data_IF_702960165447
#
_entry.id   IF_702960165447
#
_cell.length_a   1.000
_cell.length_b   1.000
_cell.length_c   1.000
_cell.angle_alpha   90.00
_cell.angle_beta   90.00
_cell.angle_gamma   90.00
#
_symmetry.space_group_name_H-M   'P 1'
#
loop_
_entity.id
_entity.type
_entity.pdbx_description
1 polymer ?
#
# COMPACT_ATOMS: atom_id res chain seq x y z
N UNK A 1 -31.87 57.30 -56.51
CA UNK A 1 -33.14 57.62 -55.56
C UNK A 1 -33.18 57.33 -54.08
N UNK A 2 -32.14 58.59 -53.69
CA UNK A 2 -32.97 59.52 -53.88
C UNK A 2 -34.05 59.34 -52.16
N UNK A 3 -33.92 59.27 -51.41
CA UNK A 3 -33.49 60.05 -50.29
C UNK A 3 -34.04 59.72 -49.03
N UNK A 4 -33.68 60.74 -47.93
CA UNK A 4 -34.22 61.13 -46.27
C UNK A 4 -33.62 60.15 -45.41
N UNK A 5 -33.60 60.32 -44.22
CA UNK A 5 -32.78 61.62 -43.85
C UNK A 5 -33.16 61.17 -42.00
N UNK A 6 -32.11 61.62 -41.22
CA UNK A 6 -31.75 62.11 -39.77
C UNK A 6 -33.23 61.81 -38.93
N UNK A 7 -33.12 61.73 -38.05
CA UNK A 7 -33.51 61.86 -36.78
C UNK A 7 -33.63 60.48 -35.24
N UNK A 8 -32.70 61.27 -34.39
CA UNK A 8 -32.53 61.45 -32.74
C UNK A 8 -33.63 60.76 -32.08
N UNK A 9 -33.49 59.91 -31.25
CA UNK A 9 -32.36 59.82 -30.19
C UNK A 9 -33.41 60.90 -29.10
N UNK A 10 -34.12 60.50 -28.33
CA UNK A 10 -34.42 60.75 -26.85
C UNK A 10 -34.68 59.46 -25.68
N UNK A 11 -33.47 58.82 -25.50
CA UNK A 11 -32.50 59.87 -23.86
C UNK A 11 -33.57 59.92 -23.46
N UNK A 12 -33.74 59.61 -22.28
CA UNK A 12 -33.52 59.20 -20.50
C UNK A 12 -33.90 58.75 -19.31
N UNK A 13 -33.04 58.26 -18.82
CA UNK A 13 -33.40 57.70 -17.33
C UNK A 13 -33.53 56.22 -17.16
N UNK A 14 -31.77 55.81 -16.96
CA UNK A 14 -31.57 54.81 -16.35
C UNK A 14 -30.53 54.57 -15.63
N UNK A 15 -29.45 55.38 -16.49
CA UNK A 15 -27.95 54.49 -15.84
C UNK A 15 -27.04 55.93 -15.25
N UNK A 16 -28.05 56.78 -14.55
CA UNK A 16 -27.55 57.14 -13.05
C UNK A 16 -27.94 56.56 -11.72
N UNK A 17 -29.18 56.11 -12.21
CA UNK A 17 -29.64 54.90 -10.70
C UNK A 17 -28.26 53.40 -11.21
N UNK A 18 -28.15 53.01 -11.94
CA UNK A 18 -27.16 52.14 -12.31
C UNK A 18 -25.50 52.39 -11.77
N UNK A 19 -24.98 53.95 -12.20
CA UNK A 19 -23.87 54.37 -11.92
C UNK A 19 -23.71 54.49 -10.08
N UNK A 20 -25.17 54.75 -9.95
CA UNK A 20 -25.12 55.20 -8.16
C UNK A 20 -25.03 53.23 -6.92
N UNK A 21 -25.81 52.15 -8.14
CA UNK A 21 -25.21 51.13 -7.44
C UNK A 21 -24.36 50.52 -7.81
N UNK A 22 -23.06 50.90 -8.32
CA UNK A 22 -22.08 50.54 -8.84
C UNK A 22 -20.95 50.96 -7.93
N UNK A 23 -21.38 52.44 -7.37
CA UNK A 23 -20.16 52.67 -6.21
C UNK A 23 -20.38 52.45 -4.57
N UNK A 24 -21.75 51.45 -4.46
CA UNK A 24 -22.21 50.69 -3.34
C UNK A 24 -21.75 49.75 -3.37
N UNK A 25 -20.09 49.04 -3.46
CA UNK A 25 -19.80 48.25 -3.55
C UNK A 25 -19.30 48.91 -1.62
N UNK A 26 -19.65 48.22 -0.61
CA UNK A 26 -19.01 47.96 0.68
C UNK A 26 -17.77 47.23 0.50
N UNK A 27 -16.16 47.98 0.81
CA UNK A 27 -15.33 47.16 0.35
C UNK A 27 -15.11 46.35 2.06
N UNK A 28 -14.61 45.04 2.21
CA UNK A 28 -15.03 44.50 3.58
C UNK A 28 -14.23 45.55 4.56
N UNK A 29 -15.13 45.33 5.71
CA UNK A 29 -14.44 45.59 6.94
C UNK A 29 -13.00 45.44 6.95
N UNK A 30 -12.30 46.97 7.30
CA UNK A 30 -10.51 46.54 7.17
C UNK A 30 -10.47 45.74 8.34
N UNK A 31 -10.05 44.47 8.56
CA UNK A 31 -9.74 43.76 9.52
C UNK A 31 -8.89 44.22 10.22
N UNK A 32 -9.53 44.92 11.38
CA UNK A 32 -8.79 45.55 12.60
C UNK A 32 -7.17 44.47 12.77
N UNK A 33 -6.28 45.48 12.58
CA UNK A 33 -4.50 45.26 12.45
C UNK A 33 -4.36 43.95 13.93
N UNK A 34 -5.16 43.92 15.69
CA UNK A 34 -4.42 42.72 15.79
C UNK A 34 -5.20 41.69 15.48
N UNK A 35 -6.53 41.42 14.50
CA UNK A 35 -6.96 40.34 13.85
C UNK A 35 -5.78 39.40 12.73
N UNK A 36 -5.42 40.95 12.19
CA UNK A 36 -4.26 40.35 11.11
C UNK A 36 -3.27 39.52 11.87
N UNK A 37 -2.83 40.29 12.85
CA UNK A 37 -2.03 39.69 13.54
C UNK A 37 -2.08 38.56 14.00
N UNK A 38 -2.94 38.28 14.25
CA UNK A 38 -3.45 37.13 14.91
C UNK A 38 -3.96 35.57 14.25
N UNK A 39 -4.29 36.52 12.56
CA UNK A 39 -3.93 35.35 11.98
C UNK A 39 -2.80 35.04 10.99
N UNK A 40 -1.58 35.96 11.55
CA UNK A 40 -0.40 35.94 10.87
C UNK A 40 0.20 34.89 12.05
N UNK A 41 0.01 35.06 13.27
CA UNK A 41 0.41 34.13 14.62
C UNK A 41 -0.53 32.28 14.01
N UNK A 42 -1.56 32.53 13.53
CA UNK A 42 -2.07 30.83 13.62
C UNK A 42 -1.17 30.77 12.26
N UNK A 43 -0.98 31.25 11.22
CA UNK A 43 -0.27 30.38 9.87
C UNK A 43 0.67 30.24 10.25
N UNK A 44 1.73 30.85 10.96
CA UNK A 44 2.95 30.39 11.50
C UNK A 44 2.95 29.67 12.24
N UNK A 45 2.03 29.55 13.23
CA UNK A 45 1.82 28.08 14.04
C UNK A 45 1.44 26.88 13.44
N UNK A 46 0.73 27.05 12.26
CA UNK A 46 0.60 26.22 11.45
C UNK A 46 1.62 25.53 10.39
N UNK A 47 2.41 26.36 10.30
CA UNK A 47 3.98 26.20 9.23
C UNK A 47 5.04 25.68 10.13
N UNK A 48 4.85 25.66 11.47
CA UNK A 48 5.48 25.23 12.52
C UNK A 48 4.87 23.47 13.09
N UNK A 49 4.02 23.26 13.03
CA UNK A 49 2.70 22.35 13.09
C UNK A 49 3.35 21.01 12.24
N UNK A 50 3.25 21.51 10.74
CA UNK A 50 3.49 20.81 9.75
C UNK A 50 4.60 20.72 9.43
N UNK A 51 5.47 21.36 9.57
CA UNK A 51 7.43 21.03 9.39
C UNK A 51 7.77 19.95 10.40
N UNK A 52 7.01 20.13 11.58
CA UNK A 52 6.76 18.75 13.13
C UNK A 52 6.44 18.22 12.36
N UNK A 53 5.08 17.75 11.86
CA UNK A 53 5.04 16.61 11.48
C UNK A 53 5.30 15.82 10.23
N UNK A 54 5.57 16.48 9.49
CA UNK A 54 6.85 16.23 8.42
C UNK A 54 7.96 15.89 8.95
N UNK A 55 8.50 16.31 9.85
CA UNK A 55 10.16 15.90 10.76
C UNK A 55 9.34 14.35 11.23
N UNK A 56 8.53 14.20 11.91
CA UNK A 56 8.25 12.95 12.56
C UNK A 56 7.89 11.84 12.00
N UNK A 57 7.00 12.50 10.73
CA UNK A 57 6.95 11.13 9.62
C UNK A 57 8.18 10.86 9.13
N UNK A 58 9.09 11.61 8.70
CA UNK A 58 9.87 10.91 8.05
C UNK A 58 11.11 10.18 9.05
N UNK A 59 10.94 10.43 10.75
CA UNK A 59 11.65 9.85 11.92
C UNK A 59 10.81 8.86 11.39
N UNK A 60 9.49 8.10 11.72
CA UNK A 60 8.92 7.11 11.69
C UNK A 60 9.16 6.17 10.46
N UNK A 61 9.45 6.92 9.15
CA UNK A 61 9.81 6.61 8.21
C UNK A 61 10.83 5.37 8.10
N UNK A 62 12.00 6.26 8.58
CA UNK A 62 13.65 5.65 8.33
C UNK A 62 12.96 4.39 9.82
N UNK A 63 12.97 4.30 10.66
CA UNK A 63 12.47 3.43 11.84
C UNK A 63 12.15 1.93 10.88
N UNK A 64 10.95 2.69 10.12
CA UNK A 64 10.05 1.73 9.27
C UNK A 64 11.08 0.80 8.42
N UNK A 65 11.63 1.51 8.10
CA UNK A 65 12.28 1.24 6.52
C UNK A 65 14.15 0.30 7.41
N UNK A 66 14.49 0.55 8.78
CA UNK A 66 15.26 -0.20 9.11
C UNK A 66 14.76 -1.37 9.46
N UNK A 67 13.59 -1.56 9.86
CA UNK A 67 12.82 -2.74 10.39
C UNK A 67 12.62 -3.42 9.30
N UNK A 68 12.05 -3.48 7.37
CA UNK A 68 11.97 -4.10 6.85
C UNK A 68 13.10 -4.18 6.47
N UNK A 69 14.35 -3.85 6.44
CA UNK A 69 15.61 -4.34 5.97
C UNK A 69 16.54 -5.34 6.80
N UNK A 70 16.11 -4.56 7.93
CA UNK A 70 16.10 -6.13 9.11
C UNK A 70 15.39 -7.59 8.92
N UNK A 71 14.16 -6.97 8.83
CA UNK A 71 13.18 -8.27 8.76
C UNK A 71 13.39 -9.29 7.68
N UNK A 72 14.07 -8.46 6.67
CA UNK A 72 14.51 -9.49 5.27
C UNK A 72 15.29 -10.43 5.41
N UNK A 73 16.10 -9.72 6.01
CA UNK A 73 18.16 -9.70 6.22
C UNK A 73 17.97 -11.26 7.64
N UNK A 74 17.84 -10.93 8.45
CA UNK A 74 18.15 -10.95 9.66
C UNK A 74 17.02 -12.25 10.79
N UNK A 75 15.82 -11.80 10.60
CA UNK A 75 14.62 -12.24 11.09
C UNK A 75 13.24 -13.20 10.29
N UNK A 76 13.60 -12.97 9.29
CA UNK A 76 12.67 -13.36 8.02
C UNK A 76 11.74 -14.65 8.55
N UNK A 77 12.65 -15.87 9.17
CA UNK A 77 12.11 -17.06 9.42
C UNK A 77 11.75 -17.01 10.91
N UNK A 78 12.27 -16.05 11.89
CA UNK A 78 11.00 -15.84 13.20
C UNK A 78 9.98 -14.95 13.37
N UNK A 79 9.55 -14.08 12.20
CA UNK A 79 8.49 -13.71 11.86
C UNK A 79 7.72 -14.68 11.36
N UNK A 80 7.87 -15.09 10.32
CA UNK A 80 7.23 -16.63 9.74
C UNK A 80 6.87 -17.67 10.74
N UNK A 81 7.89 -17.79 11.51
CA UNK A 81 7.79 -18.89 12.57
C UNK A 81 6.44 -18.70 13.61
N UNK A 82 6.51 -17.37 13.77
CA UNK A 82 4.87 -16.46 14.15
C UNK A 82 3.79 -16.82 13.39
N UNK A 83 3.76 -16.10 12.31
CA UNK A 83 2.55 -15.82 11.06
C UNK A 83 2.21 -17.23 10.87
N UNK A 84 3.05 -18.64 9.99
CA UNK A 84 2.49 -19.51 9.48
C UNK A 84 4.23 -20.10 9.64
N UNK A 85 3.86 -20.89 10.99
CA UNK A 85 4.84 -21.96 11.08
C UNK A 85 5.21 -22.75 10.03
N UNK A 86 4.26 -23.67 9.05
CA UNK A 86 4.38 -24.67 7.77
C UNK A 86 4.99 -23.66 7.01
N UNK A 87 5.08 -22.57 6.72
CA UNK A 87 5.99 -21.84 5.59
C UNK A 87 6.91 -21.69 6.02
N UNK A 88 7.22 -21.11 7.13
CA UNK A 88 8.48 -20.94 7.94
C UNK A 88 9.52 -22.48 7.80
N UNK A 89 9.04 -23.25 8.23
CA UNK A 89 9.43 -24.32 7.90
C UNK A 89 10.20 -24.88 6.28
N UNK A 90 9.54 -24.31 5.56
CA UNK A 90 9.80 -24.55 3.72
C UNK A 90 10.79 -23.25 3.78
N UNK A 91 10.68 -22.39 4.25
CA UNK A 91 11.63 -21.48 4.19
C UNK A 91 13.21 -21.82 4.90
N UNK A 92 12.98 -22.45 5.40
CA UNK A 92 14.51 -23.03 6.18
C UNK A 92 15.01 -24.28 5.08
N UNK A 93 13.88 -24.93 4.60
CA UNK A 93 14.57 -25.76 3.50
C UNK A 93 15.67 -25.48 2.60
N UNK A 94 16.51 -26.06 2.17
CA UNK A 94 17.45 -25.82 0.94
C UNK A 94 17.30 -25.82 0.16
N UNK A 95 16.39 -27.34 0.13
CA UNK A 95 16.07 -27.77 -1.81
C UNK A 95 15.39 -26.78 -2.00
N UNK A 96 14.32 -25.87 -1.23
CA UNK A 96 12.93 -24.89 -1.94
C UNK A 96 13.53 -23.85 -1.50
N UNK A 97 14.48 -23.24 -3.50
CA UNK A 97 14.50 -21.52 -3.32
C UNK A 97 13.49 -21.02 -2.71
N UNK A 98 13.32 -20.03 -1.67
CA UNK A 98 12.09 -19.55 -1.16
C UNK A 98 13.26 -17.84 -0.74
N UNK A 99 12.09 -16.60 -1.36
CA UNK A 99 12.78 -15.52 -0.91
C UNK A 99 11.18 -14.97 -0.40
N UNK A 100 11.59 -14.29 0.86
CA UNK A 100 10.14 -13.90 1.62
C UNK A 100 10.76 -12.45 1.11
N UNK A 101 9.59 -11.56 0.45
CA UNK A 101 9.72 -9.94 0.38
C UNK A 101 8.53 -9.02 1.54
N UNK A 102 9.18 -8.34 1.76
CA UNK A 102 8.49 -7.14 2.80
C UNK A 102 8.40 -5.86 2.42
N UNK A 103 7.21 -5.33 2.42
CA UNK A 103 6.88 -3.77 1.63
C UNK A 103 5.94 -3.31 2.80
N UNK A 104 5.97 -1.85 2.09
CA UNK A 104 4.44 -1.05 2.88
C UNK A 104 3.39 -1.21 2.23
N UNK A 105 2.58 -1.36 2.75
CA UNK A 105 0.96 -1.32 2.79
C UNK A 105 -0.08 -0.10 3.49
N UNK A 106 -0.94 0.31 2.34
CA UNK A 106 -1.96 1.12 3.41
C UNK A 106 -2.19 2.44 2.62
N UNK A 107 -3.27 3.04 2.47
CA UNK A 107 -3.27 4.25 1.74
C UNK A 107 -2.67 5.69 2.56
N UNK A 108 -2.77 5.16 3.96
CA UNK A 108 -2.64 6.55 5.08
C UNK A 108 -1.23 6.22 5.56
N UNK A 109 -0.59 7.27 6.28
CA UNK A 109 0.62 7.22 6.82
C UNK A 109 0.18 6.83 8.53
N UNK A 110 1.19 6.11 9.53
CA UNK A 110 1.83 5.34 8.77
C UNK A 110 1.73 4.30 7.92
N UNK A 111 2.73 4.09 7.35
CA UNK A 111 1.90 2.37 6.41
C UNK A 111 2.35 1.16 7.23
N UNK A 112 1.52 0.09 7.03
CA UNK A 112 1.69 -1.31 7.47
C UNK A 112 2.70 -2.09 6.91
N UNK A 113 2.91 -3.47 7.21
CA UNK A 113 4.27 -4.28 6.69
C UNK A 113 3.13 -4.92 5.96
N UNK A 114 3.46 -5.46 4.67
CA UNK A 114 2.89 -6.69 4.62
C UNK A 114 4.07 -7.27 3.93
N UNK A 115 4.13 -8.90 3.67
CA UNK A 115 5.24 -9.93 2.99
C UNK A 115 4.41 -10.84 1.96
N UNK A 116 5.62 -11.26 0.71
CA UNK A 116 4.58 -12.54 0.06
C UNK A 116 6.38 -13.26 -0.11
N UNK A 117 5.84 -14.12 0.01
CA UNK A 117 6.71 -15.69 -0.09
C UNK A 117 6.90 -15.38 -2.16
N UNK A 118 7.91 -15.39 -2.06
CA UNK A 118 8.43 -15.56 -3.65
C UNK A 118 9.23 -17.55 -3.71
N UNK A 119 9.05 -18.11 -4.97
CA UNK A 119 9.90 -18.64 -5.48
C UNK A 119 11.16 -18.54 -6.42
N UNK A 120 12.24 -18.71 -5.79
CA UNK A 120 13.16 -18.08 -6.32
C UNK A 120 13.91 -19.42 -7.36
N UNK A 121 13.38 -19.61 -8.51
CA UNK A 121 13.52 -20.77 -9.74
C UNK A 121 15.06 -20.47 -10.58
N UNK A 122 15.74 -20.06 -10.04
CA UNK A 122 17.43 -19.80 -10.85
C UNK A 122 17.20 -19.14 -12.07
N UNK A 123 16.05 -18.75 -12.72
CA UNK A 123 15.58 -18.68 -13.70
C UNK A 123 14.79 -18.92 -15.17
N UNK A 124 14.47 -20.52 -13.99
CA UNK A 124 13.29 -21.19 -14.80
C UNK A 124 11.74 -21.08 -14.47
N UNK A 125 11.27 -21.18 -15.07
CA UNK A 125 10.05 -20.84 -15.24
C UNK A 125 9.01 -21.79 -13.77
N UNK A 126 8.62 -21.20 -12.69
CA UNK A 126 7.81 -22.16 -12.16
C UNK A 126 6.47 -22.24 -12.71
N UNK A 127 6.29 -23.90 -13.11
CA UNK A 127 4.94 -24.46 -13.44
C UNK A 127 3.89 -24.15 -12.81
N UNK A 128 2.72 -23.51 -12.49
CA UNK A 128 1.73 -23.64 -11.72
C UNK A 128 0.29 -24.69 -12.30
N UNK A 129 0.09 -25.40 -11.33
CA UNK A 129 -0.83 -26.68 -12.06
C UNK A 129 -2.22 -26.33 -11.58
N UNK A 130 -3.10 -25.88 -11.96
CA UNK A 130 -4.35 -26.32 -11.73
C UNK A 130 -5.58 -26.99 -12.31
N UNK A 131 -6.65 -27.52 -11.71
CA UNK A 131 -7.61 -28.59 -12.26
C UNK A 131 -8.01 -28.12 -13.58
N UNK A 132 -8.08 -26.45 -13.77
CA UNK A 132 -8.61 -25.60 -15.04
C UNK A 132 -7.54 -25.45 -15.79
N UNK A 133 -6.13 -25.57 -16.07
CA UNK A 133 -5.48 -25.04 -17.03
C UNK A 133 -5.06 -26.57 -17.76
N UNK A 134 -5.33 -27.79 -16.87
CA UNK A 134 -5.10 -29.28 -17.12
C UNK A 134 -5.72 -29.99 -17.46
N UNK A 135 -6.79 -29.87 -17.20
CA UNK A 135 -8.05 -30.66 -17.85
C UNK A 135 -9.10 -29.81 -19.25
N UNK A 136 -8.72 -30.46 -20.27
CA UNK A 136 -9.56 -30.05 -21.48
C UNK A 136 -10.93 -30.35 -21.36
N UNK A 137 -11.84 -29.16 -21.78
CA UNK A 137 -13.19 -29.05 -21.54
C UNK A 137 -13.65 -30.18 -22.71
N UNK A 138 -13.22 -31.12 -23.41
CA UNK A 138 -13.72 -32.23 -24.12
C UNK A 138 -13.17 -33.46 -23.88
N UNK A 139 -12.28 -33.82 -22.32
CA UNK A 139 -11.74 -34.95 -21.76
C UNK A 139 -12.69 -35.36 -20.74
N UNK A 140 -12.36 -37.07 -20.76
CA UNK A 140 -13.16 -37.94 -20.29
C UNK A 140 -13.02 -37.24 -18.66
N UNK A 141 -11.51 -36.64 -18.38
CA UNK A 141 -11.31 -36.26 -16.93
C UNK A 141 -12.54 -35.12 -16.55
N UNK A 142 -13.30 -34.19 -17.39
CA UNK A 142 -13.77 -33.54 -16.94
C UNK A 142 -15.50 -34.23 -16.76
N UNK A 143 -15.66 -34.78 -17.82
CA UNK A 143 -16.62 -35.64 -17.52
C UNK A 143 -16.88 -36.35 -16.09
N UNK A 144 -16.07 -36.83 -16.01
CA UNK A 144 -15.77 -37.72 -14.44
C UNK A 144 -15.42 -36.71 -13.49
N UNK A 145 -14.61 -35.71 -13.74
CA UNK A 145 -14.71 -34.48 -12.12
C UNK A 145 -16.25 -33.93 -11.93
N UNK A 146 -17.24 -33.72 -13.19
CA UNK A 146 -18.10 -33.13 -12.91
C UNK A 146 -19.18 -34.59 -12.47
N UNK A 147 -18.88 -35.88 -12.66
CA UNK A 147 -19.91 -37.02 -11.62
C UNK A 147 -18.89 -37.03 -10.31
N UNK A 148 -17.72 -36.91 -10.09
CA UNK A 148 -17.41 -36.48 -8.85
C UNK A 148 -17.41 -35.78 -8.06
N UNK A 149 -17.68 -34.66 -8.15
CA UNK A 149 -18.38 -33.20 -7.64
C UNK A 149 -19.68 -33.32 -7.71
N UNK A 150 -20.47 -33.63 -8.84
CA UNK A 150 -21.61 -33.54 -8.50
C UNK A 150 -22.35 -32.15 -9.19
N UNK A 151 -22.89 -32.52 -10.33
CA UNK A 151 -23.68 -31.49 -11.07
C UNK A 151 -23.89 -29.90 -10.69
N UNK A 152 -24.21 -30.26 -9.51
CA UNK A 152 -24.17 -28.42 -9.19
C UNK A 152 -23.17 -27.76 -8.60
N UNK A 153 -22.26 -28.16 -7.69
CA UNK A 153 -20.49 -27.70 -7.17
C UNK A 153 -20.13 -27.40 -8.89
N UNK A 154 -20.18 -28.44 -9.89
CA UNK A 154 -19.52 -28.02 -11.20
C UNK A 154 -20.10 -26.88 -11.99
N UNK A 155 -21.26 -26.92 -12.05
CA UNK A 155 -21.92 -25.60 -12.47
C UNK A 155 -21.68 -24.59 -12.11
N UNK A 156 -21.83 -24.36 -10.70
CA UNK A 156 -21.42 -23.20 -9.42
C UNK A 156 -19.60 -23.23 -10.10
N UNK A 157 -18.86 -24.00 -9.74
CA UNK A 157 -17.61 -23.59 -10.40
C UNK A 157 -17.65 -22.62 -11.75
N UNK A 158 -18.30 -23.07 -13.17
CA UNK A 158 -18.10 -22.96 -14.20
C UNK A 158 -18.71 -21.44 -14.30
N UNK A 159 -20.01 -21.26 -13.42
CA UNK A 159 -20.20 -19.92 -13.50
C UNK A 159 -19.50 -18.91 -12.64
N UNK A 160 -18.62 -19.35 -11.80
CA UNK A 160 -18.02 -18.97 -10.47
C UNK A 160 -16.54 -17.84 -11.83
N UNK A 161 -16.22 -19.11 -12.80
CA UNK A 161 -15.15 -18.65 -13.74
C UNK A 161 -15.93 -17.59 -14.76
N UNK A 162 -17.19 -18.10 -15.46
CA UNK A 162 -17.42 -16.39 -16.11
C UNK A 162 -18.08 -15.40 -15.33
N UNK A 163 -18.13 -15.33 -14.22
CA UNK A 163 -17.97 -14.03 -13.49
C UNK A 163 -16.59 -13.31 -12.90
N UNK A 164 -15.66 -14.06 -12.76
CA UNK A 164 -14.38 -13.68 -13.05
C UNK A 164 -13.72 -13.24 -13.67
N UNK A 165 -13.72 -13.86 -15.37
CA UNK A 165 -13.83 -13.45 -16.29
C UNK A 165 -13.98 -12.05 -16.82
N UNK A 166 -15.19 -12.05 -16.80
CA UNK A 166 -16.01 -10.50 -17.05
C UNK A 166 -15.74 -9.64 -16.27
N UNK A 167 -15.46 -9.82 -14.78
CA UNK A 167 -14.94 -8.87 -13.91
C UNK A 167 -12.95 -8.31 -14.45
N UNK A 168 -12.00 -9.17 -14.72
CA UNK A 168 -10.86 -8.70 -15.04
C UNK A 168 -10.37 -8.92 -16.47
N UNK A 169 -11.27 -9.41 -17.09
CA UNK A 169 -10.77 -9.48 -18.65
C UNK A 169 -9.73 -10.40 -19.18
N UNK A 170 -8.51 -10.51 -18.19
CA UNK A 170 -7.56 -11.36 -18.74
C UNK A 170 -7.64 -11.86 -17.11
N UNK A 171 -8.44 -13.68 -17.15
CA UNK A 171 -8.46 -14.94 -16.22
C UNK A 171 -7.84 -16.28 -16.69
N UNK A 172 -7.52 -16.47 -17.66
CA UNK A 172 -7.12 -17.23 -18.60
C UNK A 172 -5.95 -17.64 -19.44
N UNK A 173 -4.84 -18.10 -19.24
CA UNK A 173 -3.54 -17.69 -20.53
C UNK A 173 -3.85 -17.49 -22.12
N UNK A 174 -4.75 -18.24 -22.23
CA UNK A 174 -5.38 -17.29 -23.57
C UNK A 174 -5.54 -15.85 -24.11
N UNK A 175 -5.91 -15.15 -22.74
CA UNK A 175 -6.11 -13.83 -22.69
C UNK A 175 -5.05 -13.28 -22.66
N UNK A 176 -3.47 -13.63 -22.20
CA UNK A 176 -2.35 -13.09 -22.01
C UNK A 176 -1.68 -12.82 -23.87
N UNK A 177 -2.53 -11.49 -24.25
CA UNK A 177 -1.23 -11.06 -25.28
C UNK A 177 -0.10 -10.02 -25.02
N UNK A 178 -0.29 -9.04 -24.22
CA UNK A 178 1.04 -8.35 -23.77
C UNK A 178 1.86 -8.71 -22.21
N UNK A 179 2.51 -8.20 -22.24
CA UNK A 179 3.54 -8.42 -20.99
C UNK A 179 2.30 -7.70 -19.63
N UNK A 180 1.60 -6.63 -20.22
CA UNK A 180 1.16 -5.94 -19.08
C UNK A 180 -0.08 -6.80 -19.13
N UNK A 181 -0.70 -7.91 -19.67
CA UNK A 181 -1.91 -8.66 -19.24
C UNK A 181 -1.07 -10.02 -18.77
N UNK A 182 -0.11 -10.17 -18.91
CA UNK A 182 0.71 -11.33 -17.95
C UNK A 182 1.04 -10.51 -17.04
N UNK A 183 1.16 -9.03 -16.28
CA UNK A 183 1.71 -8.66 -15.25
C UNK A 183 0.23 -9.14 -14.34
N UNK A 184 -1.06 -8.18 -15.12
CA UNK A 184 -2.54 -8.49 -14.64
C UNK A 184 -2.84 -9.92 -14.65
N UNK A 185 -2.91 -11.00 -15.29
CA UNK A 185 -2.86 -12.64 -14.81
C UNK A 185 -2.42 -12.81 -13.86
N UNK A 186 -0.35 -12.80 -13.45
CA UNK A 186 0.04 -13.03 -12.59
C UNK A 186 -0.57 -12.71 -10.94
N UNK A 187 -1.41 -11.44 -11.32
CA UNK A 187 -1.77 -10.78 -9.64
C UNK A 187 -3.14 -11.31 -9.72
N UNK A 188 -3.91 -11.74 -10.88
CA UNK A 188 -5.06 -12.30 -10.91
C UNK A 188 -5.09 -13.75 -10.14
N UNK A 189 -4.25 -14.33 -10.50
CA UNK A 189 -3.63 -15.82 -10.42
C UNK A 189 -3.47 -15.78 -8.73
N UNK A 190 -2.43 -14.99 -8.07
CA UNK A 190 -1.98 -14.63 -6.97
C UNK A 190 -3.42 -14.27 -6.28
N UNK A 191 -4.38 -13.54 -6.36
CA UNK A 191 -5.20 -13.29 -5.13
C UNK A 191 -6.33 -14.46 -5.47
N UNK A 192 -6.17 -14.75 -6.20
CA UNK A 192 -7.65 -15.79 -6.91
C UNK A 192 -7.40 -17.31 -5.70
N UNK A 193 -8.41 -17.78 -4.70
CA UNK A 193 -8.38 -18.84 -3.99
C UNK A 193 -7.85 -20.10 -5.04
N UNK A 194 -7.15 -21.00 -3.71
CA UNK A 194 -6.69 -22.42 -4.40
C UNK A 194 -7.85 -23.02 -4.70
N UNK A 195 -9.13 -23.28 -4.02
CA UNK A 195 -10.42 -23.92 -3.97
C UNK A 195 -10.65 -23.56 -5.72
N UNK A 196 -10.58 -22.67 -6.31
CA UNK A 196 -11.03 -21.84 -7.56
C UNK A 196 -9.69 -22.14 -9.14
N UNK A 197 -8.57 -22.91 -8.44
CA UNK A 197 -7.13 -22.89 -9.58
C UNK A 197 -6.90 -21.74 -9.51
N UNK A 198 -6.46 -20.68 -8.30
CA UNK A 198 -5.56 -19.28 -8.06
C UNK A 198 -4.70 -19.98 -6.91
N UNK A 199 -3.60 -19.53 -6.54
CA UNK A 199 -2.06 -19.73 -6.03
C UNK A 199 -2.55 -19.21 -4.52
N UNK A 200 -3.37 -18.27 -4.40
CA UNK A 200 -3.85 -17.88 -2.94
C UNK A 200 -2.41 -17.07 -2.55
N UNK A 201 -1.93 -16.62 -3.26
CA UNK A 201 -0.56 -16.20 -2.79
C UNK A 201 -0.61 -14.39 -2.68
N UNK A 202 -1.36 -13.95 -1.86
CA UNK A 202 -1.86 -12.60 -1.64
C UNK A 202 -0.66 -11.72 -0.59
N UNK A 203 -0.16 -9.96 -1.06
CA UNK A 203 0.57 -9.58 -0.11
C UNK A 203 -0.40 -9.78 1.40
N UNK A 204 0.46 -10.02 2.37
CA UNK A 204 -0.44 -10.94 3.71
C UNK A 204 0.29 -9.44 4.38
N UNK A 205 -0.82 -8.80 5.57
CA UNK A 205 -0.76 -8.15 6.37
C UNK A 205 0.48 -8.99 7.72
N UNK A 206 0.99 -8.19 8.37
CA UNK A 206 1.51 -8.23 9.84
C UNK A 206 1.43 -6.89 11.02
N UNK A 207 0.49 -7.66 12.17
CA UNK A 207 0.54 -7.55 12.58
C UNK A 207 1.62 -7.24 13.90
N UNK A 208 1.54 -6.18 14.84
CA UNK A 208 2.17 -6.25 16.22
C UNK A 208 2.95 -7.31 16.91
N UNK A 209 1.67 -7.94 17.11
CA UNK A 209 1.59 -9.42 17.35
C UNK A 209 2.48 -10.35 16.91
N UNK A 210 2.63 -10.63 15.32
CA UNK A 210 3.99 -11.18 14.95
C UNK A 210 5.33 -11.20 15.32
N UNK A 211 5.68 -9.73 15.38
CA UNK A 211 7.03 -9.27 15.80
C UNK A 211 7.31 -10.01 17.68
N UNK A 212 8.50 -10.49 17.82
CA UNK A 212 8.94 -10.48 18.96
C UNK A 212 9.00 -9.25 19.98
N UNK A 213 8.15 -9.07 21.30
CA UNK A 213 8.37 -7.93 22.08
C UNK A 213 9.82 -8.05 22.57
N UNK A 214 10.93 -8.79 22.49
CA UNK A 214 12.10 -8.86 23.07
C UNK A 214 13.10 -8.09 21.94
N UNK A 215 12.64 -7.53 20.59
CA UNK A 215 13.25 -7.19 19.48
C UNK A 215 12.77 -5.29 19.35
N UNK A 216 13.54 -4.58 19.01
CA UNK A 216 13.45 -3.04 18.97
C UNK A 216 12.47 -2.94 17.95
N UNK A 217 12.73 -3.84 17.00
CA UNK A 217 11.25 -3.98 15.85
C UNK A 217 9.86 -3.72 16.35
N UNK A 218 9.62 -4.82 17.43
CA UNK A 218 8.23 -4.16 18.37
C UNK A 218 8.42 -2.80 18.83
N UNK A 219 8.81 -2.27 19.58
CA UNK A 219 9.07 -1.03 19.80
C UNK A 219 9.32 0.11 18.78
N UNK A 220 10.09 -0.02 17.53
CA UNK A 220 9.44 0.48 16.37
C UNK A 220 8.04 0.43 15.69
N UNK A 221 7.93 -0.77 15.56
CA UNK A 221 6.05 -0.68 14.76
C UNK A 221 5.24 -0.52 16.21
N UNK A 222 5.02 -0.35 17.59
CA UNK A 222 4.35 0.50 18.51
C UNK A 222 3.97 1.47 18.12
N UNK A 223 5.46 2.31 18.33
CA UNK A 223 5.70 3.62 18.08
C UNK A 223 4.58 3.99 16.65
N UNK A 224 4.85 3.92 15.75
CA UNK A 224 4.28 3.84 14.41
C UNK A 224 2.53 3.24 14.77
N UNK A 225 2.45 2.88 15.30
CA UNK A 225 0.96 2.61 15.95
C UNK A 225 0.36 3.39 16.83
N UNK A 226 1.17 4.05 17.67
CA UNK A 226 0.28 4.41 19.15
C UNK A 226 1.30 5.79 19.26
N UNK A 227 2.18 5.89 18.90
CA UNK A 227 2.71 7.29 18.96
C UNK A 227 3.95 7.37 20.13
N UNK A 228 3.86 6.63 20.39
CA UNK A 228 4.89 6.49 22.49
C UNK A 228 5.39 5.31 22.06
N UNK A 229 6.93 6.41 22.46
CA UNK A 229 8.16 6.13 23.13
C UNK A 229 8.52 4.99 23.69
N UNK A 230 9.19 4.09 23.75
CA UNK A 230 9.19 3.26 24.37
C UNK A 230 11.42 3.69 24.90
N UNK A 231 11.20 3.27 26.32
CA UNK A 231 12.59 3.40 26.87
C UNK A 231 13.56 3.15 25.71
N UNK A 232 13.49 1.80 25.67
CA UNK A 232 14.38 0.84 24.82
C UNK A 232 15.12 1.84 23.68
N UNK A 233 13.94 2.07 22.72
CA UNK A 233 13.66 3.03 21.37
C UNK A 233 14.79 4.07 21.53
N UNK A 234 13.85 4.69 22.69
CA UNK A 234 14.51 6.42 22.64
C UNK A 234 16.24 6.01 22.89
N UNK A 235 16.97 5.02 23.46
CA UNK A 235 18.21 4.81 23.80
C UNK A 235 19.05 5.06 22.41
N UNK A 236 18.27 4.24 21.40
CA UNK A 236 18.70 3.90 20.86
C UNK A 236 18.86 4.68 19.54
N UNK A 237 17.37 5.36 19.11
CA UNK A 237 17.28 6.23 18.43
C UNK A 237 17.69 7.09 17.60
N UNK A 238 18.85 7.97 18.44
CA UNK A 238 19.68 8.90 17.98
C UNK A 238 20.86 7.90 16.88
N UNK A 239 21.15 6.98 17.39
CA UNK A 239 21.96 5.91 16.21
C UNK A 239 21.02 5.46 15.13
N UNK A 240 20.04 5.25 15.64
CA UNK A 240 19.38 4.57 13.76
C UNK A 240 18.96 5.57 13.07
N UNK A 241 18.80 7.01 13.54
CA UNK A 241 18.52 7.79 12.73
C UNK A 241 19.26 8.60 11.57
N UNK A 242 20.54 8.45 12.19
CA UNK A 242 22.27 8.69 11.37
C UNK A 242 22.04 7.77 9.88
N UNK A 243 22.20 8.18 9.38
CA UNK A 243 22.58 7.83 8.01
C UNK A 243 23.88 7.16 7.94
N UNK A 244 23.79 6.23 7.56
CA UNK A 244 25.34 5.16 7.49
C UNK A 244 26.13 5.57 6.77
N UNK A 245 27.43 5.72 7.48
CA UNK A 245 28.78 5.96 6.84
C UNK A 245 29.54 4.67 6.52
N UNK A 246 29.38 3.82 6.78
CA UNK A 246 29.92 2.95 6.29
C UNK A 246 28.97 1.50 6.32
N UNK A 247 29.41 0.57 5.37
CA UNK A 247 28.80 -0.78 5.54
C UNK A 247 28.90 -1.44 7.21
N UNK A 248 29.69 -1.22 7.86
CA UNK A 248 29.49 -1.78 9.25
C UNK A 248 28.72 -1.28 10.28
N UNK A 249 28.87 0.00 10.18
CA UNK A 249 27.49 1.11 11.00
C UNK A 249 26.40 0.32 10.42
N UNK A 250 25.90 0.02 8.99
CA UNK A 250 24.42 -0.21 8.27
C UNK A 250 24.34 -1.67 9.17
N UNK A 251 25.40 -2.51 9.28
CA UNK A 251 24.99 -3.83 9.67
C UNK A 251 25.13 -3.63 10.95
N UNK A 252 25.42 -2.66 11.98
CA UNK A 252 25.31 -2.79 13.45
C UNK A 252 23.60 -2.32 13.42
N UNK A 253 23.33 -1.12 12.81
CA UNK A 253 22.20 -0.44 13.18
C UNK A 253 21.14 -1.95 12.58
N UNK A 254 21.26 -2.52 11.93
CA UNK A 254 20.45 -3.63 11.48
C UNK A 254 20.75 -4.80 12.35
N UNK A 255 21.67 -5.06 13.52
CA UNK A 255 21.51 -5.88 14.22
C UNK A 255 20.83 -5.41 15.27
N UNK A 256 20.90 -3.96 15.97
CA UNK A 256 20.22 -3.15 16.77
C UNK A 256 18.80 -3.68 16.97
N UNK A 257 18.39 -3.65 15.77
CA UNK A 257 16.33 -3.68 15.31
C UNK A 257 16.61 -5.45 15.09
N UNK A 258 17.15 -6.32 14.81
CA UNK A 258 17.05 -7.48 14.50
C UNK A 258 17.49 -7.95 16.22
N UNK A 259 18.22 -7.76 16.71
CA UNK A 259 18.55 -8.68 17.71
C UNK A 259 17.69 -9.11 19.22
N UNK A 260 17.49 -10.20 19.23
CA UNK A 260 16.89 -10.61 20.59
C UNK A 260 17.49 -10.43 21.66
N UNK A 261 17.14 -9.46 22.47
CA UNK A 261 17.28 -9.07 23.83
C UNK A 261 16.25 -10.11 24.85
N UNK A 262 17.32 -10.93 25.56
CA UNK A 262 16.85 -12.09 26.77
C UNK A 262 17.22 -10.74 28.19
N UNK A 263 15.95 -11.34 28.80
CA UNK A 263 15.46 -10.40 29.87
C UNK A 263 16.39 -11.13 30.86
N UNK A 264 17.88 -9.97 31.51
CA UNK A 264 18.36 -10.79 32.18
C UNK A 264 17.12 -11.19 33.63
#
# INVERSE_FOLDING_TARGET
MSSLRSSELDGDSDDSQLAAKFWEVKLPDVVPLDDLKAIEKTQAAEVIQRAWFSHMDKIIFQLLKHTICAAENCVTHEILKKVCPSEAALVKDPSVQCKVRFRFGGKNFPPFIVFKIFLHTGGHGNKYFSGKNTLRPSSEAVVDACKLMGNRKYYDQIIQDQLQFQKYKVADEVDVVTMKDYMHFTSFLDETPAYLGGKSNCWRRLSLENFPKTMIMYDIMDYATSGTLSDRLQKELKYLLQKPKSKEMHHDQLRIVSQVRHWG
#
